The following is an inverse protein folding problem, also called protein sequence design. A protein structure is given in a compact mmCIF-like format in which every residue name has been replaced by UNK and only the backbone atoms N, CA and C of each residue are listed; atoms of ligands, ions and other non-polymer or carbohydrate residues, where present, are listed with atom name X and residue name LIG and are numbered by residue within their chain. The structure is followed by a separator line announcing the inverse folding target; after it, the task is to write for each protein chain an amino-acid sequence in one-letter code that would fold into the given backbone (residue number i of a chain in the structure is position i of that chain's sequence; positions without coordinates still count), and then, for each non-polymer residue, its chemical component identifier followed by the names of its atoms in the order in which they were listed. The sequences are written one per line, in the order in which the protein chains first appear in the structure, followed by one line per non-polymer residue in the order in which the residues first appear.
data_IF_794428662537
#
_entry.id   IF_794428662537
#
_cell.length_a   1.000
_cell.length_b   1.000
_cell.length_c   1.000
_cell.angle_alpha   90.00
_cell.angle_beta   90.00
_cell.angle_gamma   90.00
#
_symmetry.space_group_name_H-M   'P 1'
#
loop_
_entity.id
_entity.type
_entity.pdbx_description
1 polymer ?
#
# COMPACT_ATOMS: atom_id res chain seq x y z
N UNK A 1 -23.32 -5.01 -16.27
CA UNK A 1 -22.27 -6.46 -16.72
C UNK A 1 -21.39 -6.42 -17.52
N UNK A 2 -20.68 -5.70 -17.49
CA UNK A 2 -19.92 -5.63 -18.56
C UNK A 2 -18.66 -6.37 -19.01
N UNK A 3 -18.88 -6.96 -20.41
CA UNK A 3 -17.62 -8.13 -20.95
C UNK A 3 -15.96 -7.55 -20.09
N UNK A 4 -15.66 -8.39 -19.67
CA UNK A 4 -14.31 -8.78 -19.55
C UNK A 4 -13.94 -9.31 -20.88
N UNK A 5 -13.22 -8.33 -21.77
CA UNK A 5 -12.78 -8.00 -22.99
C UNK A 5 -11.13 -8.65 -22.61
N UNK A 6 -10.93 -10.19 -22.70
CA UNK A 6 -9.41 -11.13 -22.50
C UNK A 6 -8.79 -10.64 -23.40
N UNK A 7 -8.27 -9.53 -23.43
CA UNK A 7 -7.00 -9.19 -24.60
C UNK A 7 -5.99 -10.72 -24.17
N UNK A 8 -6.22 -11.18 -25.24
CA UNK A 8 -5.38 -12.64 -25.57
C UNK A 8 -3.90 -12.12 -25.63
N UNK A 9 -2.79 -12.17 -24.74
CA UNK A 9 -1.84 -11.85 -24.45
C UNK A 9 -0.94 -13.08 -25.10
N UNK A 10 -0.10 -12.68 -26.30
CA UNK A 10 0.90 -13.52 -26.97
C UNK A 10 1.05 -14.36 -25.38
N UNK A 11 2.34 -15.36 -25.97
CA UNK A 11 3.03 -16.18 -24.77
C UNK A 11 3.66 -15.50 -23.85
N UNK A 12 4.66 -14.61 -24.83
CA UNK A 12 5.57 -13.60 -23.98
C UNK A 12 4.77 -12.78 -22.95
N UNK A 13 3.59 -11.93 -23.70
CA UNK A 13 3.47 -10.87 -22.99
C UNK A 13 2.78 -11.70 -21.34
N UNK A 14 2.00 -12.73 -21.12
CA UNK A 14 2.08 -13.67 -20.35
C UNK A 14 2.79 -14.17 -19.00
N UNK A 15 3.92 -14.26 -19.54
CA UNK A 15 5.30 -14.37 -18.82
C UNK A 15 5.18 -13.24 -18.08
N UNK A 16 5.48 -11.73 -18.82
CA UNK A 16 5.79 -10.17 -18.18
C UNK A 16 5.08 -10.14 -17.29
N UNK A 17 3.53 -10.23 -17.10
CA UNK A 17 2.05 -9.87 -16.21
C UNK A 17 2.26 -10.88 -14.99
N UNK A 18 2.60 -12.35 -15.40
CA UNK A 18 3.23 -13.23 -14.24
C UNK A 18 4.89 -12.77 -13.53
N UNK A 19 5.51 -12.16 -14.35
CA UNK A 19 6.63 -11.77 -13.39
C UNK A 19 6.25 -10.63 -12.49
N UNK A 20 5.54 -9.53 -13.02
CA UNK A 20 4.82 -8.32 -12.32
C UNK A 20 3.96 -8.97 -11.02
N UNK A 21 3.00 -9.43 -11.53
CA UNK A 21 2.53 -10.07 -10.17
C UNK A 21 3.47 -11.00 -8.85
N UNK A 22 4.96 -11.27 -9.41
CA UNK A 22 5.36 -11.97 -8.24
C UNK A 22 5.87 -11.05 -7.29
N UNK A 23 6.22 -10.08 -8.24
CA UNK A 23 7.37 -9.24 -7.70
C UNK A 23 6.55 -8.01 -6.40
N UNK A 24 5.09 -7.83 -7.41
CA UNK A 24 4.03 -7.37 -6.18
C UNK A 24 3.73 -7.88 -5.19
N UNK A 25 3.66 -9.01 -5.39
CA UNK A 25 2.83 -10.54 -4.05
C UNK A 25 4.15 -10.25 -2.73
N UNK A 26 5.41 -10.60 -3.55
CA UNK A 26 6.93 -10.54 -2.65
C UNK A 26 7.04 -9.03 -1.79
N UNK A 27 6.61 -8.01 -2.66
CA UNK A 27 6.29 -6.88 -2.23
C UNK A 27 5.89 -6.56 -0.89
N UNK A 28 4.38 -6.67 -1.20
CA UNK A 28 3.35 -6.78 -0.03
C UNK A 28 3.49 -7.73 1.11
N UNK A 29 4.40 -9.22 0.70
CA UNK A 29 4.18 -9.82 2.25
C UNK A 29 5.60 -9.73 2.58
N UNK A 30 6.38 -9.30 1.92
CA UNK A 30 8.05 -8.30 2.64
C UNK A 30 7.64 -7.09 3.59
N UNK A 31 6.51 -6.33 2.94
CA UNK A 31 6.17 -5.22 3.57
C UNK A 31 5.31 -5.35 4.83
N UNK A 32 4.26 -6.05 5.08
CA UNK A 32 3.48 -6.97 6.58
C UNK A 32 4.70 -7.35 7.25
N UNK A 33 6.11 -8.35 6.76
CA UNK A 33 6.90 -8.84 7.64
C UNK A 33 7.92 -7.90 8.32
N UNK A 34 7.98 -6.63 7.53
CA UNK A 34 8.95 -5.26 8.00
C UNK A 34 7.98 -4.71 8.92
N UNK A 35 6.78 -4.22 8.71
CA UNK A 35 5.82 -3.81 9.95
C UNK A 35 5.91 -4.24 11.11
N UNK A 36 6.41 -5.71 11.38
CA UNK A 36 6.26 -6.35 12.94
C UNK A 36 7.56 -6.23 13.39
N UNK A 37 8.81 -5.95 12.52
CA UNK A 37 9.72 -5.86 13.17
C UNK A 37 9.76 -4.19 13.62
N UNK A 38 9.35 -3.50 12.39
CA UNK A 38 9.74 -2.15 12.96
C UNK A 38 8.71 -2.02 14.13
N UNK A 39 7.53 -2.45 14.48
CA UNK A 39 6.07 -2.20 15.60
C UNK A 39 7.15 -2.36 16.77
N UNK A 40 8.29 -2.86 17.15
CA UNK A 40 8.79 -3.66 18.38
C UNK A 40 9.82 -2.43 18.49
N UNK A 41 10.57 -1.77 17.10
CA UNK A 41 11.71 -0.79 17.68
C UNK A 41 10.78 0.51 17.87
N UNK A 42 9.62 0.84 17.13
CA UNK A 42 8.78 1.86 17.78
C UNK A 42 8.12 1.79 18.53
N UNK A 43 7.79 1.01 19.70
CA UNK A 43 7.63 0.46 21.11
C UNK A 43 8.82 0.93 21.75
N UNK A 44 9.56 0.23 21.42
CA UNK A 44 10.80 0.35 22.71
C UNK A 44 11.68 2.38 21.90
N UNK A 45 11.45 2.79 20.88
CA UNK A 45 11.80 4.05 21.00
C UNK A 45 10.82 5.26 21.72
N UNK A 46 9.43 5.23 21.36
CA UNK A 46 8.70 6.04 21.75
C UNK A 46 7.73 5.78 23.88
N UNK A 47 8.91 4.66 24.27
CA UNK A 47 8.12 4.59 25.83
C UNK A 47 6.83 4.05 25.65
N UNK A 48 5.98 3.92 24.68
CA UNK A 48 4.46 3.80 24.48
C UNK A 48 4.02 2.61 24.22
N UNK A 49 2.75 2.42 24.45
CA UNK A 49 1.81 0.75 24.88
C UNK A 49 1.66 0.28 23.64
N UNK A 50 2.10 -1.13 23.12
CA UNK A 50 2.61 -1.75 22.52
C UNK A 50 0.84 -2.09 21.57
N UNK A 51 0.05 -1.30 22.10
CA UNK A 51 -1.35 -1.29 21.90
C UNK A 51 -1.69 -0.49 21.07
N UNK A 52 -1.37 0.73 21.07
CA UNK A 52 -1.33 2.23 20.90
C UNK A 52 -1.16 2.11 19.33
N UNK A 53 0.33 1.53 19.27
CA UNK A 53 1.21 1.29 17.93
C UNK A 53 0.46 0.17 16.78
N UNK A 54 0.42 -1.12 17.59
CA UNK A 54 -0.77 -1.91 16.94
C UNK A 54 -1.82 -1.18 16.04
N UNK A 55 -2.72 -0.28 16.82
CA UNK A 55 -3.19 0.21 16.43
C UNK A 55 -3.34 0.95 15.32
N UNK A 56 -2.34 1.74 15.08
CA UNK A 56 -2.12 2.60 14.08
C UNK A 56 -1.52 1.85 12.48
N UNK A 57 -1.15 0.90 12.48
CA UNK A 57 -1.04 -0.31 11.87
C UNK A 57 -2.36 -1.04 11.22
N UNK A 58 -2.96 -1.51 12.28
CA UNK A 58 -4.59 -2.05 11.77
C UNK A 58 -4.94 -1.09 10.83
N UNK A 59 -5.24 0.53 11.49
CA UNK A 59 -6.06 1.53 10.96
C UNK A 59 -5.60 1.63 9.22
N UNK A 60 -4.28 1.77 8.95
CA UNK A 60 -3.70 1.53 7.97
C UNK A 60 -4.08 0.46 6.69
N UNK A 61 -4.12 -0.81 7.56
CA UNK A 61 -4.67 -1.95 7.19
C UNK A 61 -6.46 -1.58 6.64
N UNK A 62 -7.06 -1.27 7.77
CA UNK A 62 -8.23 -0.89 7.26
C UNK A 62 -8.55 -0.09 6.10
N UNK A 63 -7.89 1.18 6.10
CA UNK A 63 -7.95 1.97 4.88
C UNK A 63 -8.00 1.32 3.58
N UNK A 64 -6.52 0.59 3.67
CA UNK A 64 -6.36 0.23 1.77
C UNK A 64 -7.19 -0.92 1.66
N UNK A 65 -7.88 -1.62 2.59
CA UNK A 65 -9.51 -2.30 2.28
C UNK A 65 -10.60 -1.87 1.81
N UNK A 66 -10.76 -0.49 2.77
CA UNK A 66 -11.52 0.25 2.08
C UNK A 66 -11.41 1.07 0.03
N UNK A 67 -10.10 1.33 0.27
CA UNK A 67 -9.38 1.51 -0.99
C UNK A 67 -9.95 0.81 -2.17
N UNK A 68 -9.44 -0.55 -1.99
CA UNK A 68 -9.74 -1.73 -2.29
C UNK A 68 -10.80 -1.67 -3.77
N UNK A 69 -12.09 -1.58 -3.16
CA UNK A 69 -13.66 -1.34 -3.91
C UNK A 69 -13.80 0.01 -4.71
N UNK A 70 -12.95 1.42 -4.13
CA UNK A 70 -12.70 2.56 -4.56
C UNK A 70 -11.83 2.51 -5.65
N UNK A 71 -11.23 1.63 -6.09
CA UNK A 71 -9.52 0.80 -6.85
C UNK A 71 -10.68 0.64 -8.15
N UNK A 72 -11.61 -0.04 -8.09
CA UNK A 72 -12.52 -1.18 -8.73
C UNK A 72 -13.25 -0.39 -9.54
N UNK A 73 -14.00 0.49 -8.68
CA UNK A 73 -14.90 1.57 -9.55
C UNK A 73 -13.96 2.44 -10.20
N UNK A 74 -12.73 3.19 -10.00
CA UNK A 74 -11.77 3.90 -11.05
C UNK A 74 -11.01 3.41 -11.99
N UNK A 75 -10.79 1.79 -12.00
CA UNK A 75 -10.52 0.77 -13.20
C UNK A 75 -11.33 0.73 -14.25
N UNK A 76 -12.88 1.09 -13.92
CA UNK A 76 -14.03 1.45 -14.65
C UNK A 76 -14.03 2.88 -15.87
N UNK A 77 -13.35 3.79 -14.96
CA UNK A 77 -13.22 4.53 -15.90
C UNK A 77 -11.79 5.42 -16.20
N UNK A 78 -10.63 4.83 -15.78
CA UNK A 78 -9.57 5.37 -16.05
C UNK A 78 -8.69 3.79 -16.46
N UNK A 79 -7.58 3.92 -17.12
CA UNK A 79 -6.95 2.91 -17.25
C UNK A 79 -5.60 2.60 -16.62
N UNK A 80 -5.68 1.28 -16.40
CA UNK A 80 -4.90 0.83 -15.29
C UNK A 80 -3.79 1.46 -15.01
N UNK A 81 -2.60 1.23 -16.24
CA UNK A 81 -1.46 1.94 -15.95
C UNK A 81 -1.52 3.79 -15.44
N UNK A 82 -2.50 4.39 -15.83
CA UNK A 82 -2.46 6.30 -14.71
C UNK A 82 -2.51 5.38 -13.48
N UNK A 83 -3.66 4.54 -12.95
CA UNK A 83 -3.58 4.23 -11.81
C UNK A 83 -2.48 3.93 -10.85
N UNK A 84 -2.03 3.22 -11.50
CA UNK A 84 -0.56 2.27 -10.72
C UNK A 84 0.54 3.64 -10.66
N UNK A 85 0.70 4.31 -11.21
CA UNK A 85 1.74 5.39 -11.76
C UNK A 85 1.14 6.50 -10.59
N UNK A 86 0.10 7.21 -10.56
CA UNK A 86 -0.85 7.88 -9.28
C UNK A 86 -0.43 7.10 -8.16
N UNK A 87 -1.03 6.17 -7.92
CA UNK A 87 -0.63 5.32 -6.67
C UNK A 87 0.81 5.27 -6.15
N UNK A 88 1.68 4.97 -7.20
CA UNK A 88 2.77 4.77 -6.49
C UNK A 88 3.59 6.45 -6.36
N UNK A 89 3.23 6.76 -7.00
CA UNK A 89 3.74 8.66 -6.40
C UNK A 89 2.81 9.42 -5.08
N UNK A 90 1.57 9.31 -5.40
CA UNK A 90 1.11 8.84 -3.35
C UNK A 90 1.24 8.55 -2.67
N UNK A 91 2.06 7.20 -3.08
CA UNK A 91 2.68 6.13 -1.55
C UNK A 91 3.96 6.79 -1.38
N UNK A 92 4.92 7.13 -3.12
CA UNK A 92 6.31 7.39 -2.38
C UNK A 92 6.18 9.47 -1.52
N UNK A 93 5.05 9.87 -1.81
CA UNK A 93 5.05 11.03 -1.56
C UNK A 93 4.93 11.17 0.11
N UNK A 94 3.69 10.14 0.74
CA UNK A 94 3.59 9.69 1.58
C UNK A 94 4.71 9.19 2.60
N UNK A 95 5.24 8.45 2.40
CA UNK A 95 6.81 7.53 2.86
C UNK A 95 7.91 9.22 3.07
N UNK A 96 8.16 10.02 2.15
CA UNK A 96 8.99 10.93 1.98
C UNK A 96 8.29 11.79 2.92
N UNK A 97 7.34 12.38 3.07
CA UNK A 97 6.67 13.47 3.91
C UNK A 97 6.45 13.08 5.87
N UNK A 98 6.70 11.37 5.80
CA UNK A 98 6.75 10.94 6.83
C UNK A 98 7.40 10.90 7.40
N UNK A 99 9.33 10.66 7.04
CA UNK A 99 10.39 10.94 6.77
C UNK A 99 10.81 12.47 7.27
N UNK A 100 10.08 13.41 6.48
CA UNK A 100 10.67 14.67 6.88
C UNK A 100 9.98 15.53 8.01
N UNK A 101 8.85 15.03 8.68
CA UNK A 101 8.54 15.89 10.08
C UNK A 101 8.41 14.62 11.42
N UNK A 102 9.06 13.48 11.09
CA UNK A 102 8.91 12.68 11.62
C UNK A 102 10.15 13.10 13.74
N UNK A 103 9.19 13.48 14.08
CA UNK A 103 9.53 14.46 15.24
C UNK A 103 8.48 13.92 16.70
N UNK A 104 7.16 13.18 16.55
CA UNK A 104 5.83 13.46 17.41
C UNK A 104 5.12 11.75 16.56
N UNK A 105 4.66 11.20 17.84
CA UNK A 105 3.73 9.96 17.68
C UNK A 105 2.30 10.19 16.76
N UNK A 106 2.24 11.21 16.55
CA UNK A 106 1.41 12.23 16.04
C UNK A 106 1.21 11.47 14.48
N UNK A 107 2.55 12.12 14.15
CA UNK A 107 2.84 11.89 12.68
C UNK A 107 2.64 10.31 12.04
N UNK A 108 3.50 9.22 12.67
CA UNK A 108 3.13 8.02 12.98
C UNK A 108 1.65 7.39 11.93
N UNK A 109 0.69 8.13 12.94
CA UNK A 109 -0.89 7.89 12.15
C UNK A 109 -0.99 8.38 11.55
N UNK A 110 -0.72 9.79 10.81
CA UNK A 110 -1.01 10.15 9.87
C UNK A 110 -0.07 9.90 8.82
N UNK A 111 1.32 9.94 8.81
CA UNK A 111 1.86 8.67 7.96
C UNK A 111 1.26 7.40 7.37
N UNK A 112 0.70 6.67 8.15
CA UNK A 112 0.10 5.34 7.82
C UNK A 112 -1.26 5.70 7.38
N UNK A 113 -1.83 6.95 7.90
CA UNK A 113 -3.15 6.71 7.16
C UNK A 113 -3.13 6.90 5.52
N UNK A 114 -2.22 8.40 5.44
CA UNK A 114 -1.89 8.80 3.97
C UNK A 114 -1.05 7.86 3.12
N UNK A 115 -0.21 6.58 3.72
CA UNK A 115 0.62 5.62 2.82
C UNK A 115 -0.67 4.70 2.24
N UNK A 116 -2.07 5.15 2.22
CA UNK A 116 -2.99 3.88 1.52
C UNK A 116 -2.41 3.58 -0.16
N UNK A 117 -1.51 2.43 -0.40
CA UNK A 117 -1.52 2.31 -1.07
C UNK A 117 -2.58 1.78 -2.06
N UNK A 118 -2.34 1.27 -3.21
CA UNK A 118 -3.31 1.33 -4.44
C UNK A 118 -2.93 -0.16 -5.05
N UNK A 119 -3.99 -0.95 -4.68
CA UNK A 119 -3.99 -2.29 -5.32
C UNK A 119 -3.59 -2.77 -6.98
#
# INVERSE_FOLDING_TARGET
MQGFRLKKFGGTQRWIVFAACCVRLFFVSGSLKANGVILDELVVKLNSNHVLVAWAFALQNACYYLISPVTQMLMNTFSYRQLSIAGGLLVGTGYILSGLFANKVWHIFVTYSLSGKIK
#
